data_IF_467839827391
#
_entry.id   IF_467839827391
#
_cell.length_a   1.000
_cell.length_b   1.000
_cell.length_c   1.000
_cell.angle_alpha   90.00
_cell.angle_beta   90.00
_cell.angle_gamma   90.00
#
_symmetry.space_group_name_H-M   'P 1'
#
loop_
_entity.id
_entity.type
_entity.pdbx_description
1 polymer ?
#
# COMPACT_ATOMS: atom_id res chain seq x y z
N UNK A 1 -15.61 4.42 -32.05
CA UNK A 1 -16.95 4.37 -31.41
C UNK A 1 -16.04 6.06 -30.69
N UNK A 2 -16.39 7.11 -30.86
CA UNK A 2 -15.76 8.07 -30.15
C UNK A 2 -16.56 8.96 -29.47
N UNK A 3 -18.28 8.69 -29.19
CA UNK A 3 -19.36 9.12 -28.80
C UNK A 3 -19.20 9.95 -27.85
N UNK A 4 -19.09 8.97 -26.68
CA UNK A 4 -19.28 9.85 -25.29
C UNK A 4 -18.08 10.21 -24.52
N UNK A 5 -16.97 10.43 -25.05
CA UNK A 5 -15.70 10.88 -24.34
C UNK A 5 -15.53 12.36 -25.25
N UNK A 6 -16.33 12.59 -26.50
CA UNK A 6 -16.19 13.86 -27.11
C UNK A 6 -17.32 14.54 -26.99
N UNK A 7 -18.65 14.37 -25.86
CA UNK A 7 -19.29 15.16 -24.60
C UNK A 7 -18.75 16.04 -24.32
N UNK A 8 -17.77 15.41 -23.17
CA UNK A 8 -17.11 15.93 -21.90
C UNK A 8 -15.97 16.96 -22.09
N UNK A 9 -15.81 18.21 -22.47
CA UNK A 9 -14.44 19.17 -22.89
C UNK A 9 -13.96 19.36 -21.05
N UNK A 10 -12.89 18.79 -20.69
CA UNK A 10 -12.10 19.16 -19.82
C UNK A 10 -11.24 19.81 -19.61
N UNK A 11 -11.71 21.07 -19.20
CA UNK A 11 -10.48 22.31 -19.36
C UNK A 11 -9.51 22.36 -18.81
N UNK A 12 -9.21 21.01 -17.28
CA UNK A 12 -8.33 21.14 -16.61
C UNK A 12 -7.87 19.76 -16.82
N UNK A 13 -6.45 19.31 -16.23
CA UNK A 13 -6.12 17.99 -16.29
C UNK A 13 -6.69 17.10 -15.17
N UNK A 14 -7.75 16.39 -15.27
CA UNK A 14 -8.00 15.25 -14.18
C UNK A 14 -6.44 14.31 -13.91
N UNK A 15 -5.86 14.14 -12.32
CA UNK A 15 -4.67 14.04 -12.64
C UNK A 15 -5.11 12.40 -12.11
N UNK A 16 -5.91 12.42 -11.01
CA UNK A 16 -6.57 11.43 -10.19
C UNK A 16 -7.21 10.23 -10.98
N UNK A 17 -6.99 8.99 -11.62
CA UNK A 17 -8.12 8.30 -12.03
C UNK A 17 -9.26 7.80 -11.43
N UNK A 18 -9.27 7.85 -9.99
CA UNK A 18 -10.64 7.73 -9.48
C UNK A 18 -11.75 8.66 -9.61
N UNK A 19 -11.53 10.07 -9.72
CA UNK A 19 -12.32 11.25 -10.17
C UNK A 19 -12.61 10.93 -11.68
N UNK A 20 -11.94 10.25 -12.54
CA UNK A 20 -12.45 10.15 -13.68
C UNK A 20 -13.66 8.96 -13.90
N UNK A 21 -13.45 7.97 -13.27
CA UNK A 21 -14.27 6.91 -13.03
C UNK A 21 -15.23 7.55 -12.66
N UNK A 22 -15.44 8.18 -10.82
CA UNK A 22 -16.78 8.97 -10.88
C UNK A 22 -17.44 9.89 -11.54
N UNK A 23 -16.81 10.43 -12.44
CA UNK A 23 -17.65 11.41 -13.28
C UNK A 23 -17.99 10.23 -14.15
N UNK A 24 -17.55 9.63 -15.19
CA UNK A 24 -17.95 8.43 -16.08
C UNK A 24 -19.21 8.08 -15.28
N UNK A 25 -19.08 7.54 -14.13
CA UNK A 25 -20.40 6.71 -13.39
C UNK A 25 -21.16 7.87 -13.46
N UNK A 26 -20.98 9.03 -12.99
CA UNK A 26 -22.18 10.29 -12.72
C UNK A 26 -22.65 10.00 -13.86
N UNK A 27 -21.91 10.47 -14.94
CA UNK A 27 -22.62 10.83 -16.66
C UNK A 27 -23.76 9.85 -16.87
N UNK A 28 -23.01 8.44 -17.04
CA UNK A 28 -23.91 6.85 -17.20
C UNK A 28 -25.27 6.92 -16.26
N UNK A 29 -24.90 6.93 -15.14
CA UNK A 29 -26.46 6.67 -14.36
C UNK A 29 -27.52 7.98 -14.51
N UNK A 30 -26.76 8.95 -15.04
CA UNK A 30 -27.85 10.30 -15.31
C UNK A 30 -28.57 9.68 -16.39
N UNK A 31 -27.51 9.86 -17.78
CA UNK A 31 -28.31 9.36 -18.78
C UNK A 31 -29.36 8.23 -19.18
N UNK A 32 -28.79 7.25 -17.91
CA UNK A 32 -29.74 5.91 -17.99
C UNK A 32 -30.99 6.39 -17.09
N UNK A 33 -31.11 7.13 -15.65
CA UNK A 33 -32.31 7.72 -15.42
C UNK A 33 -33.54 8.20 -16.60
N UNK A 34 -32.23 9.54 -16.95
CA UNK A 34 -33.08 10.25 -17.67
C UNK A 34 -34.06 9.48 -19.09
N UNK A 35 -33.38 8.52 -19.42
CA UNK A 35 -33.94 7.60 -20.72
C UNK A 35 -35.20 6.59 -19.83
N UNK A 36 -35.66 6.89 -18.54
CA UNK A 36 -36.52 6.03 -17.48
C UNK A 36 -36.15 4.45 -18.10
N UNK A 37 -35.25 4.24 -17.88
CA UNK A 37 -34.72 2.85 -17.65
C UNK A 37 -33.84 2.53 -16.00
N UNK A 38 -34.73 2.79 -15.27
CA UNK A 38 -34.57 2.30 -13.59
C UNK A 38 -33.89 1.12 -12.99
N UNK A 39 -34.49 0.63 -13.61
CA UNK A 39 -34.10 -1.18 -13.64
C UNK A 39 -32.53 -1.11 -14.15
N UNK A 40 -31.67 -0.80 -14.99
CA UNK A 40 -30.61 -0.69 -15.34
C UNK A 40 -29.70 -0.14 -14.53
N UNK A 41 -30.43 1.20 -14.15
CA UNK A 41 -29.87 2.10 -13.11
C UNK A 41 -29.00 1.33 -11.80
N UNK A 42 -30.65 1.21 -11.28
CA UNK A 42 -30.18 0.06 -9.67
C UNK A 42 -29.21 -1.05 -10.24
N UNK A 43 -29.06 -2.09 -11.03
CA UNK A 43 -28.10 -2.87 -11.17
C UNK A 43 -26.91 -2.68 -11.58
N UNK A 44 -26.55 -1.31 -11.94
CA UNK A 44 -25.36 -0.72 -12.43
C UNK A 44 -24.69 -0.33 -10.61
N UNK A 45 -25.45 0.17 -9.77
CA UNK A 45 -25.09 0.63 -8.61
C UNK A 45 -24.81 -0.41 -8.39
N UNK A 46 -25.97 -1.70 -7.60
CA UNK A 46 -25.09 -3.18 -7.46
C UNK A 46 -23.53 -3.22 -7.87
N UNK A 47 -23.51 -3.80 -9.09
CA UNK A 47 -22.40 -3.95 -9.33
C UNK A 47 -21.24 -3.01 -9.03
N UNK A 48 -21.06 -2.08 -9.40
CA UNK A 48 -20.16 -1.27 -8.34
C UNK A 48 -19.77 -1.31 -7.13
N UNK A 49 -21.23 -0.92 -6.10
CA UNK A 49 -21.01 -1.87 -5.01
C UNK A 49 -20.00 -2.94 -4.31
N UNK A 50 -20.67 -4.02 -4.83
CA UNK A 50 -19.76 -5.26 -4.94
C UNK A 50 -18.19 -5.40 -5.15
N UNK A 51 -17.75 -4.32 -7.05
CA UNK A 51 -16.53 -4.30 -7.02
C UNK A 51 -15.69 -3.70 -5.98
N UNK A 52 -16.20 -2.92 -5.28
CA UNK A 52 -15.81 -1.90 -4.48
C UNK A 52 -15.52 -2.67 -3.13
N UNK A 53 -16.53 -3.39 -2.56
CA UNK A 53 -16.57 -4.61 -1.23
C UNK A 53 -15.41 -5.49 -2.14
N UNK A 54 -15.20 -6.18 -2.98
CA UNK A 54 -14.00 -7.29 -3.71
C UNK A 54 -12.95 -6.44 -3.35
N UNK A 55 -12.58 -5.62 -3.47
CA UNK A 55 -11.52 -4.85 -3.96
C UNK A 55 -11.12 -4.48 -2.35
N UNK A 56 -12.03 -3.86 -1.58
CA UNK A 56 -11.38 -3.64 -0.13
C UNK A 56 -11.03 -4.91 0.93
N UNK A 57 -11.49 -6.04 0.00
CA UNK A 57 -11.12 -7.26 0.80
C UNK A 57 -9.70 -7.69 0.32
N UNK A 58 -9.27 -7.13 -0.38
CA UNK A 58 -7.54 -7.56 -0.73
C UNK A 58 -6.94 -5.95 -1.07
N UNK A 59 -7.19 -5.35 -0.84
CA UNK A 59 -6.28 -4.11 0.16
C UNK A 59 -5.40 -4.68 1.16
N UNK A 60 -4.47 -4.97 1.39
CA UNK A 60 -3.58 -5.74 2.45
C UNK A 60 -3.63 -4.03 3.45
N UNK A 61 -4.37 -4.35 4.06
CA UNK A 61 -4.39 -3.58 5.71
C UNK A 61 -3.30 -3.60 6.52
N UNK A 62 -2.20 -3.73 6.01
CA UNK A 62 -1.22 -3.65 6.46
C UNK A 62 -0.43 -2.45 6.67
N UNK A 63 0.10 -1.56 7.39
CA UNK A 63 1.03 -0.31 7.23
C UNK A 63 2.04 -0.99 6.77
N UNK A 64 2.69 -0.09 5.71
CA UNK A 64 4.35 -0.62 5.62
C UNK A 64 5.06 0.07 6.65
N UNK A 65 6.43 -0.52 7.11
CA UNK A 65 7.49 0.26 7.92
C UNK A 65 8.29 -0.26 7.23
N UNK A 66 9.13 0.81 7.36
CA UNK A 66 11.08 0.34 7.27
C UNK A 66 11.56 0.09 8.61
N UNK A 67 12.22 -1.12 8.91
CA UNK A 67 12.89 -1.05 9.85
C UNK A 67 14.45 -0.96 9.59
N UNK A 68 15.05 0.35 10.02
CA UNK A 68 16.77 0.52 9.97
C UNK A 68 17.13 -0.79 11.31
N UNK A 69 18.11 -1.31 10.89
CA UNK A 69 18.77 -2.09 12.29
C UNK A 69 20.47 -1.57 11.81
N UNK A 70 21.02 -1.32 13.08
CA UNK A 70 22.19 -0.76 13.25
C UNK A 70 23.30 -2.14 14.25
N UNK A 71 23.68 -3.58 13.72
CA UNK A 71 24.35 -4.06 14.22
C UNK A 71 25.94 -4.38 13.87
N UNK A 72 26.64 -4.72 14.79
CA UNK A 72 27.98 -4.63 14.91
C UNK A 72 28.31 -6.50 14.89
N UNK A 73 29.21 -7.18 14.00
CA UNK A 73 29.18 -8.40 13.80
C UNK A 73 28.59 -9.09 12.37
N UNK A 74 29.52 -10.32 12.24
CA UNK A 74 29.12 -10.79 10.75
C UNK A 74 28.16 -12.57 10.59
N UNK A 75 28.16 -12.82 12.31
CA UNK A 75 27.26 -13.75 12.50
C UNK A 75 25.79 -13.51 12.60
N UNK A 76 25.04 -12.22 13.66
CA UNK A 76 23.94 -11.98 13.29
C UNK A 76 23.40 -11.48 12.20
N UNK A 77 23.45 -11.28 10.99
CA UNK A 77 22.52 -11.43 9.82
C UNK A 77 21.96 -12.66 9.64
N UNK A 78 22.37 -13.46 9.51
CA UNK A 78 21.28 -14.84 9.41
C UNK A 78 20.43 -15.06 10.67
N UNK A 79 20.70 -14.67 11.84
CA UNK A 79 19.60 -14.74 12.91
C UNK A 79 18.48 -13.86 12.59
N UNK A 80 18.76 -12.56 12.58
CA UNK A 80 17.94 -11.44 12.19
C UNK A 80 16.98 -12.07 10.34
N UNK A 81 17.69 -12.67 9.10
CA UNK A 81 16.97 -13.00 8.47
C UNK A 81 15.84 -14.02 8.79
N UNK A 82 16.56 -14.75 9.80
CA UNK A 82 15.43 -16.06 10.48
C UNK A 82 14.22 -15.34 11.28
N UNK A 83 14.67 -14.38 12.12
CA UNK A 83 13.51 -13.62 12.82
C UNK A 83 12.70 -13.25 11.87
N UNK A 84 12.88 -12.40 10.74
CA UNK A 84 11.99 -11.68 9.83
C UNK A 84 11.77 -12.33 8.40
N UNK A 85 11.90 -13.65 8.79
CA UNK A 85 11.50 -15.19 7.84
C UNK A 85 10.26 -15.28 8.11
N UNK A 86 9.65 -15.19 9.29
CA UNK A 86 8.29 -15.30 9.65
C UNK A 86 7.16 -14.09 9.23
N UNK A 87 7.68 -13.33 8.69
CA UNK A 87 6.74 -12.41 8.12
C UNK A 87 7.12 -11.76 6.29
N UNK A 88 6.19 -11.14 6.02
CA UNK A 88 6.36 -10.73 4.68
C UNK A 88 7.44 -9.60 4.74
N UNK A 89 8.38 -9.47 4.70
CA UNK A 89 9.78 -8.26 4.73
C UNK A 89 10.41 -8.57 3.07
N UNK A 90 11.11 -7.57 2.91
CA UNK A 90 11.49 -7.08 1.62
C UNK A 90 12.81 -6.28 1.84
N UNK A 91 13.59 -6.64 1.88
CA UNK A 91 15.08 -5.99 2.01
C UNK A 91 15.38 -4.66 0.80
N UNK A 92 15.36 -3.38 1.31
CA UNK A 92 15.43 -2.64 0.04
C UNK A 92 17.18 -2.03 -0.15
N UNK A 93 17.72 -1.86 1.24
CA UNK A 93 19.24 -1.64 1.31
C UNK A 93 19.82 -2.58 2.34
N UNK A 94 21.20 -2.87 1.93
CA UNK A 94 22.22 -3.59 3.04
C UNK A 94 22.92 -2.93 3.23
N UNK A 95 23.65 -1.55 3.64
CA UNK A 95 24.89 -1.61 3.51
C UNK A 95 25.94 -1.82 4.88
N UNK A 96 27.18 -2.70 4.45
CA UNK A 96 28.05 -3.00 5.10
C UNK A 96 29.40 -2.25 5.42
N UNK A 97 29.43 -1.38 6.31
CA UNK A 97 30.93 -0.83 6.75
C UNK A 97 31.62 -1.23 7.64
N UNK A 98 32.85 -1.32 7.99
CA UNK A 98 33.82 -2.30 7.80
C UNK A 98 33.83 -2.68 9.52
N UNK A 99 33.00 -1.87 10.53
CA UNK A 99 32.46 -2.61 11.96
C UNK A 99 31.02 -2.53 11.74
N UNK A 100 30.28 -1.68 11.47
CA UNK A 100 29.12 -0.99 11.62
C UNK A 100 28.22 -2.00 10.43
N UNK A 101 27.38 -2.44 10.42
CA UNK A 101 26.18 -2.81 9.46
C UNK A 101 24.96 -2.35 9.41
N UNK A 102 24.24 -1.26 8.62
CA UNK A 102 22.82 -0.94 8.50
C UNK A 102 21.85 -1.61 7.70
N UNK A 103 21.03 -2.48 7.96
CA UNK A 103 20.01 -2.97 7.53
C UNK A 103 18.75 -2.28 7.22
N UNK A 104 18.16 -2.09 6.05
CA UNK A 104 17.07 -1.37 6.14
C UNK A 104 15.80 -2.52 5.39
N UNK A 105 15.22 -2.57 6.00
CA UNK A 105 14.01 -3.51 5.59
C UNK A 105 12.62 -3.31 5.51
N UNK A 106 11.88 -2.98 4.69
CA UNK A 106 10.25 -3.00 4.25
C UNK A 106 10.13 -4.13 5.21
N UNK A 107 8.67 -3.82 6.26
CA UNK A 107 8.04 -4.92 6.55
C UNK A 107 6.69 -4.59 6.68
N UNK A 108 5.89 -5.58 5.82
CA UNK A 108 4.29 -5.23 6.36
C UNK A 108 3.78 -5.56 7.55
N UNK A 109 3.26 -4.87 8.55
CA UNK A 109 3.00 -5.45 9.87
C UNK A 109 1.61 -5.31 9.80
N UNK A 110 1.08 -6.35 9.94
CA UNK A 110 -0.55 -6.96 10.25
C UNK A 110 -0.88 -6.45 11.78
N UNK A 111 -1.53 -5.64 12.13
CA UNK A 111 -2.01 -5.15 13.39
C UNK A 111 -1.27 -5.25 14.31
N UNK A 112 -0.52 -3.98 14.47
CA UNK A 112 0.83 -3.34 14.94
C UNK A 112 1.74 -4.42 15.83
N UNK A 113 2.03 -5.05 15.49
CA UNK A 113 2.85 -6.47 16.28
C UNK A 113 4.02 -6.08 16.21
N UNK A 114 4.59 -5.07 17.15
CA UNK A 114 5.92 -4.76 17.25
C UNK A 114 6.89 -5.91 18.16
N UNK A 115 6.18 -6.94 19.02
CA UNK A 115 6.89 -8.16 19.35
C UNK A 115 8.05 -8.21 19.04
N UNK A 116 8.60 -7.83 17.81
CA UNK A 116 9.67 -8.16 16.66
C UNK A 116 10.43 -7.67 17.30
N UNK A 117 10.61 -6.42 17.51
CA UNK A 117 11.51 -5.14 17.70
C UNK A 117 12.10 -5.51 18.99
N UNK A 118 11.60 -6.19 20.04
CA UNK A 118 12.11 -6.70 21.18
C UNK A 118 12.84 -7.44 21.14
N UNK A 119 12.50 -8.77 20.25
CA UNK A 119 13.52 -9.89 20.39
C UNK A 119 14.50 -9.14 19.20
N UNK A 120 14.64 -8.17 18.30
CA UNK A 120 15.94 -7.67 17.68
C UNK A 120 16.78 -6.83 18.55
N UNK A 121 15.98 -6.47 19.99
CA UNK A 121 16.77 -5.12 20.75
C UNK A 121 17.33 -6.35 21.35
N UNK A 122 17.09 -7.53 22.00
CA UNK A 122 17.67 -8.28 23.41
C UNK A 122 18.76 -8.59 22.40
N UNK A 123 18.84 -8.82 21.03
CA UNK A 123 20.01 -9.22 20.48
C UNK A 123 21.84 -8.23 20.97
N UNK A 124 22.49 -8.96 21.75
CA UNK A 124 23.49 -8.40 22.55
C UNK A 124 24.62 -7.49 21.26
N UNK A 125 24.28 -6.99 19.80
CA UNK A 125 25.57 -7.22 18.95
C UNK A 125 24.16 -5.46 18.18
N UNK A 126 23.13 -5.55 18.38
CA UNK A 126 22.41 -4.32 17.76
C UNK A 126 22.63 -3.33 18.82
N UNK A 127 23.17 -2.43 17.99
CA UNK A 127 23.98 -1.11 18.82
C UNK A 127 22.39 -0.37 18.81
N UNK A 128 21.50 -0.27 17.61
CA UNK A 128 20.17 1.03 17.51
C UNK A 128 19.06 0.07 16.33
N UNK A 129 18.07 0.55 17.39
CA UNK A 129 17.11 -0.06 16.00
C UNK A 129 15.54 0.90 15.99
N UNK A 130 15.46 1.16 14.94
CA UNK A 130 14.40 2.37 14.82
C UNK A 130 13.34 1.99 13.50
N UNK A 131 12.35 2.47 13.75
CA UNK A 131 11.06 1.52 12.92
C UNK A 131 10.32 3.05 12.35
N UNK A 132 10.54 3.13 11.04
CA UNK A 132 9.43 4.30 10.54
C UNK A 132 8.60 3.67 9.51
N UNK A 133 7.38 4.20 9.92
CA UNK A 133 5.91 4.08 9.30
C UNK A 133 6.26 4.67 7.92
N UNK A 134 6.21 3.74 7.23
CA UNK A 134 6.29 4.35 5.39
C UNK A 134 4.65 4.74 5.00
N UNK A 135 4.36 5.78 5.65
CA UNK A 135 2.84 6.19 4.13
C UNK A 135 3.40 6.84 3.04
N UNK A 136 3.38 6.08 2.18
CA UNK A 136 3.51 6.21 1.06
C UNK A 136 2.95 7.27 0.06
N UNK A 137 2.61 8.32 0.89
CA UNK A 137 2.47 9.74 -0.29
C UNK A 137 3.56 10.02 -0.90
N UNK A 138 3.35 9.20 -1.85
CA UNK A 138 4.23 9.89 -3.32
C UNK A 138 2.94 10.35 -4.12
N UNK A 139 2.28 11.33 -3.52
CA UNK A 139 2.12 12.46 -4.39
C UNK A 139 2.89 13.03 -5.66
N UNK A 140 2.37 12.37 -6.94
CA UNK A 140 2.73 12.68 -8.29
C UNK A 140 2.09 12.90 -8.93
#
# INVERSE_FOLDING_TARGET
>A
MVGALSIVRYRTAIKDPMDLLFLFWAVATGITIGANMHYLAFLGAVIVILTFLAINKNIPKGKMYVLVVHYSGKDIGDELRRILRRKRYQIKSKTVRRDNVELAVEIVVKKDNLAFMETIKELPSVNDLTLIQYSGEYHG
#
